data_IF_136465021630
#
_entry.id   IF_136465021630
#
_cell.length_a   1.000
_cell.length_b   1.000
_cell.length_c   1.000
_cell.angle_alpha   90.00
_cell.angle_beta   90.00
_cell.angle_gamma   90.00
#
_symmetry.space_group_name_H-M   'P 1'
#
loop_
_entity.id
_entity.type
_entity.pdbx_description
1 polymer ?
#
# COMPACT_ATOMS: atom_id res chain seq x y z
N UNK A 1 -8.84 10.98 5.90
CA UNK A 1 -7.79 10.14 5.76
C UNK A 1 -8.63 9.53 5.59
N UNK A 2 -8.11 8.46 4.14
CA UNK A 2 -8.90 7.25 3.38
C UNK A 2 -8.10 5.89 3.89
N UNK A 3 -8.91 4.89 3.65
CA UNK A 3 -8.69 4.37 4.21
C UNK A 3 -9.24 2.97 3.30
N UNK A 4 -8.23 1.90 2.78
CA UNK A 4 -8.18 0.89 1.65
C UNK A 4 -8.43 -0.69 1.97
N UNK A 5 -9.63 -1.28 1.67
CA UNK A 5 -8.85 -2.56 2.07
C UNK A 5 -8.75 -3.74 1.20
N UNK A 6 -7.52 -4.29 1.15
CA UNK A 6 -7.18 -5.35 -0.17
C UNK A 6 -7.05 -6.72 0.77
N UNK A 7 -8.33 -7.77 -0.20
CA UNK A 7 -8.24 -9.03 0.34
C UNK A 7 -7.29 -9.75 -0.67
N UNK A 8 -5.95 -10.52 0.42
CA UNK A 8 -5.76 -11.65 -0.05
C UNK A 8 -6.75 -12.77 -1.14
N UNK A 9 -6.55 -13.27 -2.43
CA UNK A 9 -7.63 -14.63 -3.09
C UNK A 9 -7.67 -15.66 -2.15
N UNK A 10 -6.38 -15.72 -1.24
CA UNK A 10 -6.68 -17.17 -0.31
C UNK A 10 -6.62 -16.89 1.06
N UNK A 11 -6.85 -15.86 1.56
CA UNK A 11 -7.34 -15.32 3.01
C UNK A 11 -8.68 -14.67 3.74
N UNK A 12 -8.69 -15.08 5.07
CA UNK A 12 -10.33 -14.39 5.30
C UNK A 12 -9.92 -13.06 5.83
N UNK A 13 -8.15 -12.63 5.63
CA UNK A 13 -7.89 -11.47 6.47
C UNK A 13 -7.13 -10.01 5.22
N UNK A 14 -7.37 -9.10 5.26
CA UNK A 14 -7.69 -8.11 4.74
C UNK A 14 -6.32 -6.81 5.07
N UNK A 15 -5.55 -6.95 4.19
CA UNK A 15 -4.51 -5.95 4.05
C UNK A 15 -4.81 -3.93 4.19
N UNK A 16 -4.80 -3.50 5.02
CA UNK A 16 -5.47 -2.36 5.46
C UNK A 16 -4.61 -0.95 5.02
N UNK A 17 -4.79 -0.41 4.21
CA UNK A 17 -3.47 0.53 3.80
C UNK A 17 -4.57 2.00 3.89
N UNK A 18 -3.92 2.78 4.79
CA UNK A 18 -4.11 4.20 5.33
C UNK A 18 -3.53 5.46 4.77
N UNK A 19 -4.26 5.87 3.99
CA UNK A 19 -3.79 7.21 3.13
C UNK A 19 -3.03 8.42 4.02
N UNK A 20 -2.26 8.62 3.45
CA UNK A 20 -1.62 10.16 4.27
C UNK A 20 -2.64 11.14 5.26
N UNK A 21 -2.34 11.81 6.02
CA UNK A 21 -2.97 12.92 6.06
C UNK A 21 -2.38 14.24 5.89
N UNK A 22 -2.36 14.48 4.33
CA UNK A 22 -1.60 15.43 3.75
C UNK A 22 -0.20 15.46 3.88
N UNK A 23 0.55 16.46 3.12
CA UNK A 23 1.81 16.51 2.83
C UNK A 23 2.36 15.35 2.98
N UNK A 24 2.30 14.36 3.35
CA UNK A 24 3.05 12.77 3.36
C UNK A 24 2.43 12.55 1.97
N UNK A 25 3.22 11.94 1.34
CA UNK A 25 3.11 10.59 0.44
C UNK A 25 3.25 9.41 0.70
N UNK A 26 3.39 9.21 1.78
CA UNK A 26 3.37 7.69 1.96
C UNK A 26 1.92 6.66 2.96
N UNK A 27 1.74 5.98 2.47
CA UNK A 27 0.43 5.07 2.61
C UNK A 27 1.19 4.17 3.76
N UNK A 28 0.48 3.70 5.03
CA UNK A 28 0.59 2.78 6.19
C UNK A 28 0.64 1.64 6.18
N UNK A 29 0.72 0.58 5.97
CA UNK A 29 0.31 -0.62 5.51
C UNK A 29 0.09 -1.84 6.89
N UNK A 30 -1.07 -1.97 7.24
CA UNK A 30 -1.34 -2.63 8.25
C UNK A 30 -2.15 -3.97 7.84
N UNK A 31 -1.53 -5.36 8.97
CA UNK A 31 -1.61 -6.73 8.57
C UNK A 31 -2.15 -7.19 9.76
N UNK A 32 -2.64 -8.11 9.67
CA UNK A 32 -2.92 -8.56 11.27
C UNK A 32 -3.03 -7.88 12.33
N UNK A 33 -3.17 -6.43 12.56
CA UNK A 33 -3.19 -5.28 13.35
C UNK A 33 -1.54 -4.96 13.47
N UNK A 34 -0.56 -5.05 13.09
CA UNK A 34 0.25 -4.56 12.93
C UNK A 34 1.20 -3.86 11.72
N UNK A 35 1.71 -3.13 12.29
CA UNK A 35 2.17 -2.10 11.35
C UNK A 35 3.69 -2.45 10.64
N UNK A 36 3.52 -3.28 9.34
CA UNK A 36 3.81 -3.44 8.44
C UNK A 36 5.22 -2.47 8.15
N UNK A 37 4.74 -1.84 7.47
CA UNK A 37 5.47 -0.51 7.05
C UNK A 37 4.73 0.52 6.28
N UNK A 38 5.47 0.91 5.14
CA UNK A 38 5.01 2.06 4.20
C UNK A 38 5.18 1.50 2.47
N UNK A 39 3.99 2.02 1.97
CA UNK A 39 4.62 2.22 0.26
C UNK A 39 4.30 3.79 -0.29
N UNK A 40 4.92 3.97 -1.40
CA UNK A 40 5.39 5.29 -1.80
C UNK A 40 4.87 4.94 -3.20
N UNK A 41 3.55 5.53 -3.70
CA UNK A 41 3.39 5.82 -5.24
C UNK A 41 4.16 7.16 -5.58
N UNK A 42 5.24 7.07 -6.66
CA UNK A 42 6.10 7.96 -6.98
C UNK A 42 5.88 7.26 -8.68
N UNK A 43 5.43 8.57 -9.07
CA UNK A 43 5.45 9.07 -10.42
C UNK A 43 5.84 10.00 -10.75
N UNK A 44 6.84 9.27 -11.93
CA UNK A 44 8.08 10.20 -12.81
C UNK A 44 7.81 10.05 -14.43
N UNK A 45 7.24 11.25 -14.81
CA UNK A 45 7.50 11.40 -16.05
C UNK A 45 7.10 10.17 -17.09
N UNK A 46 5.29 10.29 -16.53
CA UNK A 46 4.46 9.26 -17.42
C UNK A 46 4.81 7.91 -16.64
N UNK A 47 5.68 7.23 -15.87
CA UNK A 47 6.19 6.29 -15.26
C UNK A 47 5.60 6.10 -13.96
N UNK A 48 4.78 5.06 -13.66
CA UNK A 48 4.40 4.80 -12.04
C UNK A 48 4.79 3.70 -11.97
N UNK A 49 6.17 4.13 -10.33
CA UNK A 49 6.61 2.55 -9.94
C UNK A 49 6.54 2.79 -8.18
N UNK A 50 5.99 1.86 -7.76
CA UNK A 50 6.22 1.77 -5.84
C UNK A 50 7.26 1.44 -5.43
N UNK A 51 7.75 2.03 -3.96
CA UNK A 51 8.85 2.17 -3.15
C UNK A 51 8.11 1.17 -2.07
N UNK A 52 8.27 0.01 -1.17
CA UNK A 52 8.10 -0.43 0.01
C UNK A 52 8.99 -0.28 1.23
N UNK A 53 9.12 0.42 1.99
CA UNK A 53 10.14 0.65 3.07
C UNK A 53 9.04 -0.24 4.04
N UNK A 54 9.54 -1.32 4.35
CA UNK A 54 8.41 -2.43 5.91
C UNK A 54 9.46 -3.60 5.68
N UNK A 55 9.26 -4.49 6.55
CA UNK A 55 9.82 -5.17 7.26
C UNK A 55 9.36 -6.72 6.70
N UNK A 56 8.15 -6.77 6.72
CA UNK A 56 7.70 -7.83 5.71
C UNK A 56 7.96 -8.49 4.16
N UNK A 57 8.61 -9.62 3.84
CA UNK A 57 8.64 -10.06 3.08
C UNK A 57 7.47 -10.56 1.99
N UNK A 58 6.50 -11.00 2.39
CA UNK A 58 5.43 -10.98 1.64
C UNK A 58 4.88 -9.88 0.81
N UNK A 59 4.88 -8.46 2.14
CA UNK A 59 4.80 -7.12 1.41
C UNK A 59 5.15 -6.75 0.14
N UNK A 60 6.70 -7.33 0.60
CA UNK A 60 7.86 -7.21 -0.92
C UNK A 60 7.65 -7.57 -2.33
N UNK A 61 6.78 -8.70 -1.99
CA UNK A 61 6.18 -9.07 -3.25
C UNK A 61 4.89 -8.86 -3.84
N UNK A 62 4.08 -8.16 -2.73
CA UNK A 62 2.84 -7.57 -2.91
C UNK A 62 2.69 -6.23 -3.21
N UNK A 63 3.93 -5.51 -3.05
CA UNK A 63 3.79 -4.14 -2.31
C UNK A 63 3.57 -3.42 -4.11
N UNK A 64 4.34 -3.73 -5.24
CA UNK A 64 3.84 -3.35 -6.49
C UNK A 64 1.76 -3.42 -7.25
N UNK A 65 1.82 -4.89 -6.34
CA UNK A 65 -0.20 -5.02 -6.41
C UNK A 65 -1.02 -4.41 -5.78
N UNK A 66 -0.69 -3.63 -4.84
CA UNK A 66 -0.99 -3.18 -3.59
C UNK A 66 -0.54 -1.84 -4.09
N UNK A 67 0.25 -0.77 -4.44
CA UNK A 67 0.38 0.16 -5.58
C UNK A 67 -0.58 0.69 -6.24
N UNK A 68 -0.35 -0.57 -7.45
CA UNK A 68 -1.86 -0.18 -8.50
C UNK A 68 -3.32 0.08 -7.91
N UNK A 69 -3.32 -1.14 -6.52
CA UNK A 69 -4.80 -1.20 -6.31
C UNK A 69 -4.97 0.41 -5.53
N UNK A 70 -4.08 0.84 -5.25
CA UNK A 70 -4.56 2.76 -4.44
C UNK A 70 -4.74 3.14 -5.69
N UNK A 71 -3.62 3.18 -6.85
CA UNK A 71 -4.46 4.31 -8.05
C UNK A 71 -5.54 3.81 -8.36
N UNK A 72 -5.55 2.64 -8.70
CA UNK A 72 -7.42 2.13 -9.60
C UNK A 72 -8.44 2.66 -8.32
N UNK A 73 -8.11 2.82 -7.57
CA UNK A 73 -8.90 2.68 -6.07
C UNK A 73 -9.01 4.53 -6.42
N UNK A 74 -8.54 5.31 -6.99
CA UNK A 74 -8.56 6.86 -7.13
C UNK A 74 -8.32 7.73 -6.60
N UNK A 75 -6.75 7.61 -6.74
CA UNK A 75 -5.34 8.78 -6.16
C UNK A 75 -5.65 10.10 -6.88
#
# INVERSE_FOLDING_TARGET
MKVYHYSLPDSQEDIIIIAPIQDEEEYLVVWEGEELGYIYPILNNDTFFIDWKGSNPILNLLAKQLGIFIEDSGL
#
